data_IF_268283312414
#
_entry.id   IF_268283312414
#
_cell.length_a   1.000
_cell.length_b   1.000
_cell.length_c   1.000
_cell.angle_alpha   90.00
_cell.angle_beta   90.00
_cell.angle_gamma   90.00
#
_symmetry.space_group_name_H-M   'P 1'
#
loop_
_entity.id
_entity.type
_entity.pdbx_description
1 polymer ?
#
# COMPACT_ATOMS: atom_id res chain seq x y z
N UNK A 1 -38.43 -10.43 23.07
CA UNK A 1 -37.91 -11.55 24.00
C UNK A 1 -36.51 -10.80 24.21
N UNK A 2 -36.47 -10.29 25.46
CA UNK A 2 -35.64 -9.64 26.33
C UNK A 2 -34.61 -10.71 27.34
N UNK A 3 -33.42 -10.73 27.09
CA UNK A 3 -32.41 -11.85 28.01
C UNK A 3 -31.57 -10.57 28.05
N UNK A 4 -30.74 -10.18 28.63
CA UNK A 4 -30.11 -10.21 30.02
C UNK A 4 -28.64 -10.14 30.22
N UNK A 5 -28.09 -9.04 30.45
CA UNK A 5 -26.53 -9.22 30.89
C UNK A 5 -26.05 -10.04 31.79
N UNK A 6 -24.91 -10.98 31.78
CA UNK A 6 -23.68 -11.66 32.23
C UNK A 6 -22.53 -11.00 32.50
N UNK A 7 -22.61 -10.24 33.38
CA UNK A 7 -21.44 -9.72 33.88
C UNK A 7 -20.46 -11.34 34.81
N UNK A 8 -18.80 -11.31 34.24
CA UNK A 8 -18.50 -12.01 34.35
C UNK A 8 -17.02 -11.54 34.82
N UNK A 9 -16.96 -11.86 36.46
CA UNK A 9 -15.60 -11.04 37.24
C UNK A 9 -14.60 -12.34 37.45
N UNK A 10 -13.50 -12.41 36.84
CA UNK A 10 -12.37 -12.99 37.53
C UNK A 10 -11.11 -12.47 37.59
N UNK A 11 -10.84 -12.13 38.82
CA UNK A 11 -9.81 -11.56 39.41
C UNK A 11 -8.61 -12.24 39.92
N UNK A 12 -7.13 -12.16 39.76
CA UNK A 12 -6.43 -12.55 40.46
C UNK A 12 -5.16 -13.53 40.34
N UNK A 13 -4.10 -13.68 39.91
CA UNK A 13 -3.06 -14.68 40.41
C UNK A 13 -1.29 -13.33 40.51
N UNK A 14 -1.59 -13.30 41.82
CA UNK A 14 -0.42 -12.70 42.31
C UNK A 14 1.02 -13.20 41.54
N UNK A 15 2.37 -12.91 41.60
CA UNK A 15 3.68 -13.23 41.98
C UNK A 15 4.47 -12.38 42.40
N UNK A 16 4.21 -12.72 43.52
CA UNK A 16 5.73 -12.08 44.51
C UNK A 16 6.91 -12.75 44.37
N UNK A 17 7.82 -11.79 43.45
CA UNK A 17 9.16 -12.39 43.96
C UNK A 17 9.24 -11.46 44.33
N UNK A 18 10.23 -11.58 45.61
CA UNK A 18 10.67 -10.17 46.92
C UNK A 18 12.33 -10.90 46.31
N UNK A 19 13.44 -9.41 45.57
CA UNK A 19 14.69 -9.57 45.55
C UNK A 19 15.30 -8.30 45.94
N UNK A 20 16.11 -8.26 46.98
CA UNK A 20 17.10 -7.58 47.20
C UNK A 20 17.53 -6.33 46.77
N UNK A 21 17.79 -5.73 48.09
CA UNK A 21 18.64 -3.95 47.28
C UNK A 21 19.69 -3.92 47.13
N UNK A 22 19.94 -2.94 46.69
CA UNK A 22 21.49 -2.21 46.55
C UNK A 22 21.47 -1.26 45.97
N UNK A 23 21.66 -0.21 46.59
CA UNK A 23 21.99 1.46 45.74
C UNK A 23 23.37 1.22 45.60
N UNK A 24 23.22 1.98 44.37
CA UNK A 24 25.04 2.27 44.04
C UNK A 24 24.53 3.55 43.02
N UNK A 25 25.27 4.26 43.70
CA UNK A 25 25.39 6.40 42.99
C UNK A 25 26.45 6.01 42.00
N UNK A 26 26.15 5.72 40.71
CA UNK A 26 27.28 5.57 39.15
C UNK A 26 26.39 7.10 38.59
N UNK A 27 27.60 7.77 38.71
CA UNK A 27 27.84 8.93 38.05
C UNK A 27 28.44 8.56 36.87
N UNK A 28 27.56 8.46 35.42
CA UNK A 28 27.60 7.80 34.54
C UNK A 28 26.97 8.79 33.15
N UNK A 29 27.85 9.40 32.81
CA UNK A 29 27.27 10.30 31.83
C UNK A 29 26.94 9.63 30.97
N UNK A 30 25.48 9.52 30.69
CA UNK A 30 24.58 8.74 29.17
C UNK A 30 24.32 9.75 28.24
N UNK A 31 24.79 9.67 26.71
CA UNK A 31 24.39 10.59 25.76
C UNK A 31 23.03 9.88 25.38
N UNK A 32 21.56 10.57 25.59
CA UNK A 32 20.83 10.32 24.77
C UNK A 32 20.39 11.84 24.67
N UNK A 33 21.05 12.16 23.02
CA UNK A 33 20.43 12.72 22.50
C UNK A 33 19.79 11.89 21.58
N UNK A 34 18.32 11.52 21.99
CA UNK A 34 17.09 11.04 21.31
C UNK A 34 16.36 12.22 20.68
N UNK A 35 17.21 12.36 19.25
CA UNK A 35 16.58 12.30 18.28
C UNK A 35 15.13 12.08 17.94
N UNK A 36 14.09 13.14 18.18
CA UNK A 36 12.84 12.33 17.96
C UNK A 36 12.93 12.29 16.56
N UNK A 37 12.97 11.23 15.88
CA UNK A 37 12.92 10.79 14.36
C UNK A 37 11.39 10.53 14.30
N UNK A 38 10.69 11.45 14.90
CA UNK A 38 9.13 11.16 14.29
C UNK A 38 8.99 10.44 12.89
N UNK A 39 8.38 9.80 13.07
CA UNK A 39 8.22 8.74 11.51
C UNK A 39 7.30 9.57 10.28
N UNK A 40 8.23 9.44 9.19
CA UNK A 40 7.53 10.60 8.37
C UNK A 40 6.15 10.28 8.22
N UNK A 41 5.40 11.49 8.54
CA UNK A 41 3.57 11.03 8.08
C UNK A 41 3.54 11.59 6.60
N UNK A 42 3.33 10.48 6.01
CA UNK A 42 2.63 10.14 4.59
C UNK A 42 1.95 11.19 4.42
N UNK A 43 1.77 11.65 2.92
CA UNK A 43 1.56 12.68 2.02
C UNK A 43 0.49 12.22 0.92
N UNK A 44 -0.61 13.06 0.77
CA UNK A 44 -1.10 13.11 -0.06
C UNK A 44 -0.88 12.87 -1.58
N UNK A 45 -1.26 12.17 -2.62
CA UNK A 45 -0.92 12.39 -3.66
C UNK A 45 -1.50 11.82 -4.98
N UNK A 46 -1.56 11.88 -6.79
CA UNK A 46 -1.92 10.95 -7.54
C UNK A 46 -1.01 9.36 -7.60
N UNK A 47 -1.86 8.36 -8.10
CA UNK A 47 -1.12 7.23 -8.85
C UNK A 47 -1.17 6.85 -9.93
N UNK A 48 -0.01 7.24 -10.70
CA UNK A 48 0.21 6.83 -12.03
C UNK A 48 0.95 5.60 -13.10
N UNK A 49 0.49 5.15 -13.94
CA UNK A 49 1.12 4.28 -14.45
C UNK A 49 1.91 4.73 -15.67
N UNK A 50 3.13 4.14 -16.01
CA UNK A 50 3.96 4.15 -16.74
C UNK A 50 4.04 2.82 -17.70
N UNK A 51 3.74 2.88 -18.98
CA UNK A 51 3.48 1.37 -19.42
C UNK A 51 4.36 1.41 -20.12
N UNK A 52 5.87 0.68 -19.67
CA UNK A 52 7.10 0.26 -20.40
C UNK A 52 6.72 -0.76 -21.34
N UNK A 53 5.80 -1.54 -21.49
CA UNK A 53 5.12 -2.64 -22.00
C UNK A 53 5.36 -2.91 -23.57
N UNK A 54 5.50 -4.22 -24.61
CA UNK A 54 5.02 -4.00 -25.94
C UNK A 54 3.73 -3.67 -26.50
N UNK A 55 2.55 -3.88 -24.86
CA UNK A 55 1.05 -3.99 -25.27
C UNK A 55 0.47 -2.33 -24.51
N UNK A 56 -0.55 -2.21 -24.97
CA UNK A 56 -1.64 -1.15 -24.61
C UNK A 56 -2.06 -1.76 -23.09
N UNK A 57 -2.51 -1.40 -22.28
CA UNK A 57 -2.83 -1.31 -20.64
C UNK A 57 -4.27 -0.71 -20.39
N UNK A 58 -4.82 -1.43 -19.44
CA UNK A 58 -6.38 -0.65 -18.94
C UNK A 58 -5.85 -1.36 -17.55
N UNK A 59 -6.37 0.31 -16.64
CA UNK A 59 -6.23 0.00 -15.39
C UNK A 59 -7.13 0.38 -14.93
N UNK A 60 -8.26 -0.61 -13.81
CA UNK A 60 -9.08 -0.05 -13.09
C UNK A 60 -9.17 -0.20 -11.16
N UNK A 61 -9.23 1.13 -11.00
CA UNK A 61 -9.97 0.67 -9.15
C UNK A 61 -10.95 1.23 -8.59
N UNK A 62 -11.50 0.73 -7.48
CA UNK A 62 -12.58 0.89 -6.49
C UNK A 62 -11.95 2.36 -5.97
N UNK A 63 -12.94 3.51 -6.54
CA UNK A 63 -12.84 5.01 -5.98
C UNK A 63 -14.11 4.66 -4.87
N UNK A 64 -13.77 5.42 -3.80
CA UNK A 64 -14.60 5.65 -2.58
C UNK A 64 -14.30 7.27 -1.98
N UNK A 65 -15.58 8.21 -2.13
CA UNK A 65 -15.30 9.38 -1.53
C UNK A 65 -17.07 9.90 -0.85
N UNK A 66 -17.20 10.74 -1.24
CA UNK A 66 -18.19 11.07 -0.22
C UNK A 66 -19.78 11.45 -1.07
N UNK A 67 -19.33 10.76 -2.29
CA UNK A 67 -20.31 10.51 -3.28
C UNK A 67 -20.79 8.97 -3.77
N UNK A 68 -19.76 8.11 -3.00
CA UNK A 68 -20.19 7.04 -2.90
C UNK A 68 -18.91 6.29 -3.71
N UNK A 69 -19.47 4.96 -3.83
CA UNK A 69 -18.33 4.06 -4.75
C UNK A 69 -18.59 4.21 -6.18
N UNK A 70 -17.86 4.09 -6.74
CA UNK A 70 -17.29 4.00 -8.55
C UNK A 70 -16.09 3.10 -8.99
N UNK A 71 -16.25 2.88 -9.70
CA UNK A 71 -15.02 1.91 -10.33
C UNK A 71 -14.26 3.26 -11.83
N UNK A 72 -13.60 3.53 -11.52
CA UNK A 72 -12.18 4.46 -12.38
C UNK A 72 -11.46 3.53 -13.02
N UNK A 73 -11.57 3.69 -14.43
CA UNK A 73 -11.13 3.06 -15.31
C UNK A 73 -9.96 4.25 -16.23
N UNK A 74 -8.26 3.49 -17.03
CA UNK A 74 -8.06 4.54 -17.71
C UNK A 74 -6.68 3.04 -18.77
N UNK A 75 -6.85 3.71 -19.99
CA UNK A 75 -6.82 3.50 -21.13
C UNK A 75 -5.18 3.63 -21.15
N UNK A 76 -4.06 3.18 -20.77
CA UNK A 76 -2.67 3.80 -20.98
C UNK A 76 -1.63 2.72 -22.36
N UNK A 77 -1.46 3.38 -23.35
CA UNK A 77 -0.83 3.51 -24.37
C UNK A 77 0.64 3.20 -24.46
N UNK A 78 0.98 2.18 -25.38
CA UNK A 78 2.68 1.74 -25.16
C UNK A 78 3.79 3.23 -24.64
N UNK A 79 4.49 2.88 -23.99
CA UNK A 79 5.47 4.31 -23.92
C UNK A 79 4.81 5.70 -22.91
N UNK A 80 3.32 5.40 -22.64
CA UNK A 80 3.01 6.57 -21.98
C UNK A 80 2.81 6.09 -20.49
N UNK A 81 2.54 7.58 -20.09
CA UNK A 81 2.42 7.69 -18.42
C UNK A 81 1.31 8.13 -17.86
N UNK A 82 0.06 7.55 -17.38
CA UNK A 82 -1.12 8.11 -17.25
C UNK A 82 -1.26 8.08 -16.06
N UNK A 83 -1.96 9.39 -15.51
CA UNK A 83 -2.82 9.41 -14.04
C UNK A 83 -3.98 8.14 -13.87
N UNK A 84 -3.37 7.38 -13.20
CA UNK A 84 -4.45 5.88 -12.96
C UNK A 84 -5.59 6.14 -11.94
N UNK A 85 -5.46 7.01 -11.17
CA UNK A 85 -5.97 7.79 -9.95
C UNK A 85 -7.03 8.84 -10.20
N UNK A 86 -8.71 8.89 -9.62
CA UNK A 86 -9.34 10.14 -9.79
C UNK A 86 -9.08 11.13 -9.22
N UNK A 87 -7.82 12.13 -9.49
CA UNK A 87 -7.53 12.92 -8.99
C UNK A 87 -6.80 12.77 -7.92
N UNK A 88 -6.16 13.13 -6.56
CA UNK A 88 -5.27 13.61 -5.58
C UNK A 88 -6.44 12.32 -4.80
N UNK A 89 -5.84 11.39 -3.85
CA UNK A 89 -5.58 10.50 -3.09
C UNK A 89 -5.67 10.73 -1.63
N UNK A 90 -6.27 9.94 -0.52
CA UNK A 90 -5.89 10.77 0.44
C UNK A 90 -4.74 10.04 1.38
N UNK A 91 -3.90 10.52 1.67
CA UNK A 91 -2.64 10.34 2.65
C UNK A 91 -3.17 8.90 3.10
N UNK A 92 -1.87 8.05 3.11
CA UNK A 92 -1.79 6.77 3.58
C UNK A 92 -2.87 5.62 3.50
N UNK A 93 -3.77 6.03 2.77
CA UNK A 93 -4.65 4.81 2.00
C UNK A 93 -4.48 3.86 1.27
N UNK A 94 -4.70 2.72 1.59
CA UNK A 94 -4.20 1.69 1.03
C UNK A 94 -5.33 1.62 -0.21
N UNK A 95 -4.59 1.28 -1.24
CA UNK A 95 -5.47 1.56 -2.84
C UNK A 95 -4.80 0.30 -4.14
N UNK A 96 -6.19 -0.73 -4.09
CA UNK A 96 -5.62 -1.90 -5.15
C UNK A 96 -5.72 -1.45 -6.72
N UNK A 97 -5.10 -1.83 -7.29
CA UNK A 97 -5.40 -0.98 -9.08
C UNK A 97 -5.24 -2.66 -9.92
N UNK A 98 -6.64 -3.12 -10.43
CA UNK A 98 -6.27 -3.75 -11.40
C UNK A 98 -5.99 -3.87 -12.43
N UNK A 99 -4.45 -4.12 -12.73
CA UNK A 99 -3.88 -4.02 -14.21
C UNK A 99 -3.90 -5.18 -14.80
N UNK A 100 -4.80 -4.84 -16.48
CA UNK A 100 -4.50 -5.70 -17.57
C UNK A 100 -3.78 -5.56 -18.75
N UNK A 101 -3.18 -6.17 -19.10
CA UNK A 101 -2.43 -6.18 -19.84
C UNK A 101 -3.66 -6.42 -21.41
N UNK A 102 -3.43 -5.75 -22.21
CA UNK A 102 -4.37 -5.95 -23.87
C UNK A 102 -3.89 -6.56 -24.95
N UNK A 103 -3.40 -8.13 -24.59
CA UNK A 103 -2.99 -9.16 -25.60
C UNK A 103 -3.72 -9.28 -26.32
N UNK A 104 -2.93 -9.56 -28.05
CA UNK A 104 -4.07 -9.92 -28.76
C UNK A 104 -4.48 -10.86 -28.92
N UNK A 105 -5.80 -11.49 -29.38
CA UNK A 105 -6.67 -12.86 -29.31
C UNK A 105 -5.38 -14.33 -30.00
N UNK A 106 -4.62 -13.38 -30.86
CA UNK A 106 -3.83 -14.16 -31.40
C UNK A 106 -2.64 -14.81 -31.25
N UNK A 107 -2.28 -13.63 -29.66
CA UNK A 107 -0.64 -13.77 -29.14
C UNK A 107 -0.54 -14.68 -28.16
N UNK A 108 -1.81 -14.73 -27.46
CA UNK A 108 -1.94 -15.62 -26.39
C UNK A 108 -3.66 -15.30 -25.63
N UNK A 109 -3.08 -15.75 -23.96
CA UNK A 109 -4.26 -15.31 -23.00
C UNK A 109 -4.13 -13.60 -22.65
N UNK A 110 -5.09 -13.26 -21.72
CA UNK A 110 -5.43 -12.04 -21.04
C UNK A 110 -4.49 -11.96 -19.74
N UNK A 111 -3.94 -11.14 -19.89
CA UNK A 111 -3.05 -11.20 -18.70
C UNK A 111 -3.50 -10.00 -17.54
N UNK A 112 -3.65 -10.14 -16.36
CA UNK A 112 -3.82 -9.42 -15.31
C UNK A 112 -3.23 -9.60 -14.48
N UNK A 113 -2.62 -8.49 -13.63
CA UNK A 113 -1.92 -8.35 -12.03
C UNK A 113 -2.70 -7.59 -11.54
N UNK A 114 -2.63 -7.37 -10.05
CA UNK A 114 -2.66 -6.17 -8.91
C UNK A 114 -1.52 -5.81 -8.19
N UNK A 115 -2.19 -4.27 -8.07
CA UNK A 115 -0.89 -3.32 -7.63
C UNK A 115 -1.24 -3.04 -6.71
N UNK A 116 -0.86 -3.54 -5.15
CA UNK A 116 -1.69 -2.64 -4.32
C UNK A 116 -0.32 -1.58 -3.84
N UNK A 117 -1.17 -0.28 -3.87
CA UNK A 117 0.04 1.20 -3.07
C UNK A 117 -0.61 1.67 -1.51
N UNK A 118 0.55 2.08 -0.68
CA UNK A 118 -0.18 3.24 0.24
C UNK A 118 0.00 4.55 -0.30
N UNK A 119 -0.74 5.75 -0.56
CA UNK A 119 -0.62 6.69 -0.71
C UNK A 119 0.48 7.43 0.40
N UNK A 120 1.82 8.20 -0.58
CA UNK A 120 2.22 8.52 0.17
C UNK A 120 3.69 9.26 -0.53
N UNK A 121 2.72 10.30 -1.36
CA UNK A 121 2.45 11.60 -2.52
C UNK A 121 2.60 10.86 -3.72
N UNK A 122 3.32 11.79 -4.88
CA UNK A 122 2.76 10.70 -6.01
C UNK A 122 3.41 9.64 -6.24
N UNK A 123 2.91 8.56 -6.63
CA UNK A 123 3.02 7.51 -7.31
C UNK A 123 3.44 6.89 -8.47
N UNK A 124 4.21 6.65 -9.27
CA UNK A 124 4.65 6.05 -10.43
C UNK A 124 4.69 4.76 -10.22
N UNK A 125 3.99 3.92 -10.51
CA UNK A 125 3.95 2.53 -11.06
C UNK A 125 4.52 2.55 -12.32
N UNK A 126 5.46 1.56 -12.66
CA UNK A 126 6.27 1.03 -13.91
C UNK A 126 5.69 -0.23 -14.21
N UNK A 127 5.25 -0.13 -15.42
CA UNK A 127 4.87 -1.53 -16.14
C UNK A 127 5.49 -2.20 -16.88
N UNK A 128 6.82 -3.39 -16.95
CA UNK A 128 7.93 -3.76 -17.71
C UNK A 128 7.03 -5.43 -18.03
N UNK A 129 8.08 -5.56 -19.11
CA UNK A 129 7.49 -7.31 -19.23
C UNK A 129 9.32 -7.65 -19.27
N UNK A 130 9.43 -8.98 -18.25
CA UNK A 130 11.16 -9.14 -17.72
C UNK A 130 11.68 -9.93 -19.06
N UNK A 131 10.66 -10.35 -20.16
CA UNK A 131 11.23 -11.24 -21.62
C UNK A 131 10.13 -10.43 -22.19
N UNK A 132 10.90 -10.08 -23.51
CA UNK A 132 10.36 -9.43 -24.22
C UNK A 132 9.31 -10.10 -25.28
N UNK A 133 8.32 -9.60 -25.82
CA UNK A 133 7.09 -10.34 -26.10
C UNK A 133 6.55 -11.65 -25.70
N UNK A 134 7.12 -11.52 -24.12
CA UNK A 134 6.77 -12.83 -23.39
C UNK A 134 5.39 -12.06 -22.55
N UNK A 135 3.96 -12.10 -22.53
CA UNK A 135 2.99 -11.09 -22.08
C UNK A 135 3.22 -11.81 -20.16
N UNK A 136 2.99 -12.91 -19.99
CA UNK A 136 2.98 -13.55 -18.81
C UNK A 136 4.48 -13.21 -17.83
N UNK A 137 5.48 -12.38 -18.42
CA UNK A 137 6.64 -11.50 -18.07
C UNK A 137 6.36 -10.54 -17.10
N UNK A 138 4.86 -9.81 -17.37
CA UNK A 138 4.56 -9.07 -16.50
C UNK A 138 4.83 -8.37 -15.46
N UNK A 139 6.19 -7.41 -14.87
CA UNK A 139 6.45 -7.19 -13.87
C UNK A 139 5.94 -5.88 -13.55
N UNK A 140 5.83 -5.79 -11.88
CA UNK A 140 5.04 -4.25 -11.50
C UNK A 140 6.35 -3.59 -11.07
N UNK A 141 6.72 -2.37 -10.88
CA UNK A 141 7.94 -1.82 -9.59
C UNK A 141 6.81 -0.47 -9.14
N UNK A 142 7.45 0.13 -8.11
CA UNK A 142 7.11 1.59 -8.20
C UNK A 142 8.77 2.37 -8.55
N UNK A 143 8.62 3.22 -9.29
CA UNK A 143 9.83 4.53 -9.50
C UNK A 143 10.66 5.44 -8.41
N UNK A 144 11.71 5.33 -8.77
CA UNK A 144 12.53 5.81 -7.47
C UNK A 144 12.53 6.84 -7.36
#
# INVERSE_FOLDING_TARGET
>A
MARTATMGWCILLLCAWCGCGGGGSGDGGDVTGLRNMEDPVPEAGQVSLANQTSYDMESAYLHVDETGERIFRRDIAVGATVSISDGELSAGVEVEFDLVLQVPSSEGLRVRRKATVVVDGDITLVAELTEEGEPFSLALSVAD
#
